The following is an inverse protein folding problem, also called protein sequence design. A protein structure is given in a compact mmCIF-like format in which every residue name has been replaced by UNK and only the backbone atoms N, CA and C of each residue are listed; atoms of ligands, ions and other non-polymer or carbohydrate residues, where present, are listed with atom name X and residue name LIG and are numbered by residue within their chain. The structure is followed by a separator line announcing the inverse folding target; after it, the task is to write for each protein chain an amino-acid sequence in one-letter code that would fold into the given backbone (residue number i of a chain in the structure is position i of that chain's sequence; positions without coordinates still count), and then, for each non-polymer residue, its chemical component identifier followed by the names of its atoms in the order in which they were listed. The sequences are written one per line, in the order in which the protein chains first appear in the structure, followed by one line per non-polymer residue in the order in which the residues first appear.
data_IF_817212946250
#
_entry.id   IF_817212946250
#
_cell.length_a   1.000
_cell.length_b   1.000
_cell.length_c   1.000
_cell.angle_alpha   90.00
_cell.angle_beta   90.00
_cell.angle_gamma   90.00
#
_symmetry.space_group_name_H-M   'P 1'
#
loop_
_entity.id
_entity.type
_entity.pdbx_description
1 polymer ?
#
# COMPACT_ATOMS: atom_id res chain seq x y z
N UNK A 1 5.96 10.93 13.04
CA UNK A 1 6.73 11.42 11.52
C UNK A 1 5.65 11.70 10.49
N UNK A 2 5.54 13.27 9.85
CA UNK A 2 4.89 13.71 9.26
C UNK A 2 5.81 13.07 7.58
N UNK A 3 5.22 12.15 6.53
CA UNK A 3 5.73 11.84 5.65
C UNK A 3 5.61 13.43 4.78
N UNK A 4 6.03 12.98 3.64
CA UNK A 4 6.49 14.18 2.52
C UNK A 4 5.63 14.08 1.86
N UNK A 5 5.27 14.92 0.85
CA UNK A 5 4.52 14.65 -0.52
C UNK A 5 4.93 13.53 -1.42
N UNK A 6 6.65 13.30 -1.47
CA UNK A 6 7.01 12.44 -2.03
C UNK A 6 6.59 10.67 -2.10
N UNK A 7 6.89 10.80 -0.48
CA UNK A 7 6.56 9.53 0.41
C UNK A 7 5.33 9.01 0.24
N UNK A 8 4.31 10.39 0.36
CA UNK A 8 2.71 9.50 0.09
C UNK A 8 2.86 9.25 -1.30
N UNK A 9 3.33 9.45 -2.13
CA UNK A 9 2.80 9.74 -4.20
C UNK A 9 3.55 8.09 -3.96
N UNK A 10 4.78 7.76 -3.05
CA UNK A 10 5.68 6.64 -3.24
C UNK A 10 4.70 5.27 -2.91
N UNK A 11 3.86 5.69 -1.76
CA UNK A 11 3.11 4.47 -1.03
C UNK A 11 1.69 4.38 -1.95
N UNK A 12 1.11 5.20 -2.46
CA UNK A 12 -0.16 5.08 -3.19
C UNK A 12 0.52 4.09 -4.64
N UNK A 13 1.39 4.81 -5.22
CA UNK A 13 2.02 3.85 -6.82
C UNK A 13 2.76 2.46 -5.99
N UNK A 14 3.23 2.31 -5.21
CA UNK A 14 3.30 1.01 -4.11
C UNK A 14 1.94 0.52 -4.12
N UNK A 15 1.43 0.91 -3.42
CA UNK A 15 -0.49 0.16 -3.72
C UNK A 15 -1.05 -0.46 -4.51
N UNK A 16 -0.54 0.74 -5.80
CA UNK A 16 -1.56 0.26 -6.98
C UNK A 16 -0.68 -0.74 -7.83
N UNK A 17 1.08 -0.71 -7.81
CA UNK A 17 1.74 -1.85 -8.46
C UNK A 17 1.54 -3.13 -7.93
N UNK A 18 1.49 -3.01 -6.15
CA UNK A 18 0.78 -4.52 -5.71
C UNK A 18 -0.23 -4.77 -6.05
N UNK A 19 -0.89 -4.14 -6.84
CA UNK A 19 -2.42 -4.49 -7.30
C UNK A 19 -2.13 -5.48 -8.71
N UNK A 20 -0.92 -5.11 -9.28
CA UNK A 20 -0.86 -5.62 -10.80
C UNK A 20 0.04 -6.40 -10.68
N UNK A 21 0.92 -6.77 -9.95
CA UNK A 21 1.96 -7.80 -9.66
C UNK A 21 2.43 -8.31 -8.53
N UNK A 22 1.91 -9.44 -8.17
CA UNK A 22 2.63 -10.35 -6.84
C UNK A 22 3.88 -10.75 -7.10
N UNK A 23 4.48 -10.98 -6.16
CA UNK A 23 4.12 -11.11 -4.78
C UNK A 23 4.26 -8.89 -4.42
N UNK A 24 4.00 -8.64 -3.27
CA UNK A 24 3.38 -7.15 -3.03
C UNK A 24 5.10 -6.46 -2.60
N UNK A 25 5.70 -7.77 -2.26
CA UNK A 25 7.50 -7.40 -1.92
C UNK A 25 7.97 -6.60 -3.35
N UNK A 26 7.69 -7.22 -4.73
CA UNK A 26 8.71 -6.88 -6.33
C UNK A 26 7.95 -5.92 -5.96
N UNK A 27 6.70 -5.14 -6.23
CA UNK A 27 5.98 -4.03 -6.61
C UNK A 27 6.64 -3.13 -4.93
N UNK A 28 6.82 -3.20 -3.80
CA UNK A 28 7.47 -2.72 -3.08
C UNK A 28 9.28 -2.04 -3.47
N UNK A 29 9.89 -2.95 -3.89
CA UNK A 29 11.24 -3.01 -3.81
C UNK A 29 11.00 -2.29 -5.36
N UNK A 30 10.19 -2.15 -6.10
CA UNK A 30 10.80 -1.40 -7.62
C UNK A 30 10.58 0.22 -7.29
N UNK A 31 9.02 0.24 -6.60
CA UNK A 31 8.47 2.03 -6.02
C UNK A 31 9.80 2.31 -5.20
N UNK A 32 9.86 1.71 -4.57
CA UNK A 32 10.99 2.72 -3.19
C UNK A 32 12.22 2.10 -3.67
N UNK A 33 12.77 1.57 -4.54
CA UNK A 33 14.28 1.78 -5.06
C UNK A 33 14.03 3.33 -5.98
N UNK A 34 13.06 3.73 -6.73
CA UNK A 34 12.99 4.79 -7.90
C UNK A 34 12.51 5.94 -6.92
N UNK A 35 12.27 5.77 -5.59
CA UNK A 35 12.09 7.30 -4.79
C UNK A 35 12.96 7.28 -3.96
N UNK A 36 13.85 6.53 -3.62
CA UNK A 36 15.64 6.08 -2.67
C UNK A 36 14.60 5.72 -1.15
N UNK A 37 13.42 5.28 -0.84
CA UNK A 37 13.22 5.16 0.58
C UNK A 37 13.76 3.57 0.90
N UNK A 38 13.75 2.76 -0.31
CA UNK A 38 13.94 1.57 0.24
C UNK A 38 15.01 1.17 1.90
N UNK A 39 15.23 0.38 3.00
CA UNK A 39 15.49 0.35 4.00
C UNK A 39 15.54 1.64 5.26
N UNK A 40 14.40 2.60 4.81
CA UNK A 40 13.87 3.78 5.14
C UNK A 40 12.85 3.49 6.40
N UNK A 41 13.06 4.71 7.73
CA UNK A 41 12.33 4.37 8.64
C UNK A 41 10.45 4.53 8.05
N UNK A 42 10.32 4.80 6.83
CA UNK A 42 8.90 5.07 6.16
C UNK A 42 8.82 3.67 5.62
N UNK A 43 9.86 3.18 4.74
CA UNK A 43 9.48 1.86 4.48
C UNK A 43 9.27 0.54 5.60
N UNK A 44 9.64 0.79 6.78
CA UNK A 44 9.75 0.10 7.76
C UNK A 44 7.88 0.58 8.12
N UNK A 45 7.70 1.53 8.30
CA UNK A 45 6.32 1.96 9.01
C UNK A 45 5.24 0.92 7.74
N UNK A 46 5.06 1.80 6.44
CA UNK A 46 4.52 1.34 5.31
C UNK A 46 4.45 -0.28 5.41
N UNK A 47 5.70 -0.71 5.28
CA UNK A 47 5.85 -2.05 5.12
C UNK A 47 4.84 -3.08 6.07
N UNK A 48 4.82 -2.56 7.62
CA UNK A 48 4.00 -2.39 8.34
C UNK A 48 2.19 -2.38 8.05
N UNK A 49 2.23 -1.21 7.79
CA UNK A 49 0.93 -1.47 7.88
C UNK A 49 -0.07 -1.67 6.02
N UNK A 50 1.03 -2.18 5.03
CA UNK A 50 0.36 -3.15 4.49
C UNK A 50 0.64 -4.50 4.53
N UNK A 51 1.20 -4.94 5.57
CA UNK A 51 0.47 -6.14 6.13
C UNK A 51 -0.64 -6.24 6.94
N UNK A 52 -1.07 -5.36 7.39
CA UNK A 52 -2.15 -5.40 8.22
C UNK A 52 -3.47 -4.83 7.58
N UNK A 53 -2.78 -4.13 6.23
CA UNK A 53 -4.34 -3.94 5.06
C UNK A 53 -4.58 -5.33 4.41
N UNK A 54 -3.57 -5.97 3.90
CA UNK A 54 -4.06 -7.37 3.21
C UNK A 54 -4.62 -8.15 4.09
N UNK A 55 -4.24 -8.42 5.81
CA UNK A 55 -4.42 -9.29 6.68
C UNK A 55 -6.45 -8.32 7.07
N UNK A 56 -6.41 -7.26 6.71
CA UNK A 56 -7.95 -6.67 6.91
C UNK A 56 -8.69 -6.46 6.01
N UNK A 57 -8.02 -7.16 4.58
CA UNK A 57 -8.81 -7.16 3.10
C UNK A 57 -10.33 -7.16 2.97
N UNK A 58 -10.75 -7.95 3.51
CA UNK A 58 -11.95 -8.48 3.87
C UNK A 58 -12.90 -7.15 4.64
N UNK A 59 -11.96 -7.28 5.91
CA UNK A 59 -13.13 -5.92 6.62
C UNK A 59 -13.25 -4.84 5.77
N UNK A 60 -11.99 -4.17 5.47
CA UNK A 60 -11.79 -2.88 4.56
C UNK A 60 -12.90 -3.16 3.55
N UNK A 61 -13.45 -3.57 2.46
CA UNK A 61 -14.04 -4.13 1.75
C UNK A 61 -14.94 -4.04 1.96
N UNK A 62 -15.95 -4.40 3.58
CA UNK A 62 -16.66 -4.39 3.81
C UNK A 62 -17.79 -3.00 4.08
N UNK A 63 -16.21 -2.37 4.58
CA UNK A 63 -16.65 -0.98 5.64
C UNK A 63 -16.67 -0.33 3.56
N UNK A 64 -15.63 -0.28 3.03
CA UNK A 64 -16.04 0.28 1.93
C UNK A 64 -17.38 0.17 0.91
N UNK A 65 -17.52 -1.24 0.66
CA UNK A 65 -19.55 -1.51 0.42
C UNK A 65 -20.36 -0.51 1.14
N UNK A 66 -20.55 -0.31 2.86
CA UNK A 66 -21.14 -0.19 3.45
C UNK A 66 -21.34 1.49 3.24
N UNK A 67 -20.05 2.34 3.34
CA UNK A 67 -19.76 3.62 3.53
C UNK A 67 -19.54 4.48 2.16
N UNK A 68 -19.49 3.61 1.04
CA UNK A 68 -19.45 3.87 -0.55
C UNK A 68 -20.33 3.91 -1.26
N UNK A 69 -21.20 2.90 -0.98
CA UNK A 69 -22.32 2.02 -2.09
C UNK A 69 -21.01 1.43 -3.60
N UNK A 70 -19.42 1.16 -2.86
CA UNK A 70 -19.30 0.70 -4.50
C UNK A 70 -19.00 -1.33 -3.87
N UNK A 71 -18.89 -1.58 -5.01
CA UNK A 71 -18.04 -2.78 -5.05
C UNK A 71 -16.57 -3.22 -4.88
N UNK A 72 -16.22 -3.51 -4.00
CA UNK A 72 -14.59 -3.43 -4.48
C UNK A 72 -13.78 -4.59 -4.83
N UNK A 73 -13.54 -4.80 -5.83
CA UNK A 73 -12.48 -5.70 -6.78
C UNK A 73 -11.55 -6.66 -5.76
N UNK A 74 -11.07 -7.73 -5.89
CA UNK A 74 -10.92 -8.44 -5.24
C UNK A 74 -9.46 -7.81 -5.07
N UNK A 75 -8.87 -7.66 -3.21
CA UNK A 75 -7.42 -7.11 -3.52
C UNK A 75 -6.56 -8.49 -3.36
#
# INVERSE_FOLDING_TARGET
MKPSKREVKAFLLFLEEAERYKPFQVAKRRVYSRYNLLGTRFDRVTTSIVYKLYRLAGILDHVLRERFNVEPGRL
#
